data_IF_915233723103
#
_entry.id   IF_915233723103
#
_cell.length_a   1.000
_cell.length_b   1.000
_cell.length_c   1.000
_cell.angle_alpha   90.00
_cell.angle_beta   90.00
_cell.angle_gamma   90.00
#
_symmetry.space_group_name_H-M   'P 1'
#
loop_
_entity.id
_entity.type
_entity.pdbx_description
1 polymer ?
#
# COMPACT_ATOMS: atom_id res chain seq x y z
N UNK A 1 5.92 0.87 20.25
CA UNK A 1 5.55 1.48 18.72
C UNK A 1 4.00 0.91 18.18
N UNK A 2 3.00 0.69 18.50
CA UNK A 2 1.87 -0.12 18.31
C UNK A 2 1.41 0.24 17.11
N UNK A 3 1.33 -0.41 16.09
CA UNK A 3 0.71 0.29 14.84
C UNK A 3 0.08 -1.04 14.61
N UNK A 4 -1.55 -1.61 14.15
CA UNK A 4 -2.01 -2.61 13.80
C UNK A 4 -3.19 -3.93 14.70
N UNK A 5 -3.66 -3.38 16.24
CA UNK A 5 -4.73 -4.23 16.60
C UNK A 5 -5.69 -4.52 15.71
N UNK A 6 -5.76 -5.04 14.49
CA UNK A 6 -6.35 -5.57 13.71
C UNK A 6 -8.00 -5.35 13.10
N UNK A 7 -8.01 -3.87 12.68
CA UNK A 7 -9.03 -3.16 12.35
C UNK A 7 -9.15 -3.25 10.90
N UNK A 8 -9.51 -3.37 10.27
CA UNK A 8 -9.61 -3.08 8.64
C UNK A 8 -9.07 -2.35 7.77
N UNK A 9 -9.01 -1.17 8.68
CA UNK A 9 -8.43 0.35 8.64
C UNK A 9 -6.96 0.10 8.45
N UNK A 10 -6.12 -0.72 9.11
CA UNK A 10 -5.09 -0.92 9.58
C UNK A 10 -4.27 -2.11 8.92
N UNK A 11 -3.98 -2.28 7.65
CA UNK A 11 -3.52 -3.22 6.77
C UNK A 11 -3.06 -2.57 6.09
N UNK A 12 -1.50 -2.91 5.59
CA UNK A 12 -0.42 -2.19 4.59
C UNK A 12 -0.96 -2.43 3.67
N UNK A 13 -1.81 -3.36 2.84
CA UNK A 13 -2.63 -3.33 1.72
C UNK A 13 -3.60 -1.98 1.40
N UNK A 14 -3.97 -1.39 2.08
CA UNK A 14 -5.12 -0.58 2.19
C UNK A 14 -4.45 0.68 2.20
N UNK A 15 -3.21 0.97 3.23
CA UNK A 15 -3.03 2.30 3.56
C UNK A 15 -1.89 2.49 2.36
N UNK A 16 -0.75 1.20 1.94
CA UNK A 16 0.00 1.64 0.41
C UNK A 16 -0.86 1.55 -0.44
N UNK A 17 -1.67 1.05 -0.66
CA UNK A 17 -2.47 1.26 -2.09
C UNK A 17 -3.54 2.28 -1.94
N UNK A 18 -3.63 3.17 -0.84
CA UNK A 18 -4.23 4.74 -0.81
C UNK A 18 -2.66 5.52 -1.33
N UNK A 19 -1.75 5.25 -0.81
CA UNK A 19 -0.24 6.37 -0.85
C UNK A 19 -0.29 5.91 -2.63
N UNK A 20 -0.43 4.64 -3.20
CA UNK A 20 -0.03 4.04 -4.32
C UNK A 20 -0.99 5.17 -5.44
N UNK A 21 -2.84 5.37 -4.93
CA UNK A 21 -3.39 6.03 -5.82
C UNK A 21 -2.95 7.56 -5.63
N UNK A 22 -2.60 8.26 -4.66
CA UNK A 22 -1.84 9.74 -4.43
C UNK A 22 -0.91 9.98 -5.61
N UNK A 23 0.16 8.89 -5.49
CA UNK A 23 1.08 9.41 -6.48
C UNK A 23 0.72 8.81 -7.93
N UNK A 24 0.02 7.98 -8.39
CA UNK A 24 -0.53 7.75 -9.80
C UNK A 24 -1.34 9.16 -10.07
N UNK A 25 -2.50 9.75 -9.48
CA UNK A 25 -2.83 11.09 -9.87
C UNK A 25 -1.57 12.03 -10.47
N UNK A 26 -1.01 12.57 -9.55
CA UNK A 26 0.23 13.38 -9.77
C UNK A 26 1.11 13.04 -10.45
N UNK A 27 1.22 11.61 -10.91
CA UNK A 27 2.28 10.97 -11.94
C UNK A 27 3.77 11.19 -11.32
N UNK A 28 3.95 10.96 -10.14
CA UNK A 28 4.75 10.54 -9.32
C UNK A 28 5.45 9.41 -10.02
N UNK A 29 6.96 9.06 -10.23
CA UNK A 29 8.03 7.91 -10.41
C UNK A 29 8.99 7.39 -9.46
N UNK A 30 9.65 6.68 -9.31
CA UNK A 30 10.83 6.63 -8.80
C UNK A 30 10.93 6.55 -7.06
N UNK A 31 10.19 5.91 -6.29
CA UNK A 31 9.73 6.76 -5.31
C UNK A 31 10.62 5.34 -4.20
N UNK A 32 10.23 5.94 -3.27
CA UNK A 32 11.25 6.03 -1.86
C UNK A 32 9.86 6.47 -0.56
N UNK A 33 9.77 5.10 0.06
CA UNK A 33 9.00 5.24 1.13
C UNK A 33 9.75 4.47 2.42
N UNK A 34 9.66 5.41 3.39
CA UNK A 34 9.57 4.70 4.94
C UNK A 34 9.09 4.84 5.87
N UNK A 35 8.84 4.03 6.63
CA UNK A 35 7.71 3.77 7.81
C UNK A 35 8.62 4.76 9.19
N UNK A 36 7.66 5.71 9.61
CA UNK A 36 8.16 6.36 10.66
C UNK A 36 7.20 6.65 11.98
N UNK A 37 6.89 6.96 13.29
CA UNK A 37 6.42 6.63 13.91
C UNK A 37 5.21 6.73 13.82
N UNK A 38 5.07 8.24 13.58
CA UNK A 38 3.38 8.66 13.15
C UNK A 38 2.69 8.56 11.42
N UNK A 39 3.59 8.07 10.88
CA UNK A 39 2.88 7.47 9.49
C UNK A 39 4.16 6.91 8.33
N UNK A 40 4.35 8.25 7.23
CA UNK A 40 4.89 7.26 6.37
C UNK A 40 5.82 8.33 5.88
N UNK A 41 6.80 8.73 5.24
CA UNK A 41 7.54 9.63 4.44
C UNK A 41 7.72 9.08 2.88
N UNK A 42 7.49 9.93 2.03
CA UNK A 42 7.67 9.37 0.69
C UNK A 42 8.17 10.48 0.00
N UNK A 43 9.30 10.19 -0.58
CA UNK A 43 10.17 10.49 -1.73
C UNK A 43 9.79 10.58 -3.08
N UNK A 44 9.49 10.99 -4.19
CA UNK A 44 9.28 10.55 -5.27
C UNK A 44 9.74 11.82 -6.55
N UNK A 45 9.51 11.65 -7.68
CA UNK A 45 10.40 12.22 -8.64
C UNK A 45 8.92 12.65 -9.61
N UNK A 46 8.64 13.26 -9.43
CA UNK A 46 8.06 14.42 -10.33
C UNK A 46 8.26 15.09 -11.75
N UNK A 47 7.51 14.59 -13.56
CA UNK A 47 8.23 15.21 -14.36
C UNK A 47 7.29 16.24 -14.42
N UNK A 48 8.40 17.32 -14.57
CA UNK A 48 8.13 18.78 -14.77
C UNK A 48 7.49 19.19 -15.70
N UNK A 49 6.17 19.61 -16.15
CA UNK A 49 5.23 20.28 -17.23
C UNK A 49 5.58 21.13 -17.95
N UNK A 50 6.14 21.48 -18.17
CA UNK A 50 6.44 23.09 -18.90
C UNK A 50 5.43 23.21 -19.95
N UNK A 51 4.62 23.50 -19.80
CA UNK A 51 3.32 24.16 -20.75
C UNK A 51 4.25 25.75 -22.04
N UNK A 52 5.01 25.13 -22.36
CA UNK A 52 5.43 26.38 -23.48
C UNK A 52 6.74 26.20 -24.13
N UNK A 53 7.73 25.38 -23.47
CA UNK A 53 8.89 25.54 -23.87
C UNK A 53 9.23 25.21 -25.33
N UNK A 54 10.11 25.75 -26.55
CA UNK A 54 10.28 25.58 -27.45
C UNK A 54 10.95 23.84 -27.41
N UNK A 55 10.78 23.13 -28.51
CA UNK A 55 11.11 21.53 -28.86
C UNK A 55 12.60 21.56 -28.88
N UNK A 56 13.64 22.38 -28.48
CA UNK A 56 15.00 22.09 -28.67
C UNK A 56 15.77 21.99 -27.33
N UNK A 57 15.29 22.44 -25.92
CA UNK A 57 15.47 22.47 -24.87
C UNK A 57 15.01 21.35 -23.34
N UNK A 58 13.96 20.26 -24.16
CA UNK A 58 13.62 19.35 -23.17
C UNK A 58 14.22 18.24 -22.91
N UNK A 59 15.29 18.28 -22.29
CA UNK A 59 16.20 17.70 -21.24
C UNK A 59 14.92 17.68 -19.79
N UNK A 60 13.89 16.85 -19.66
CA UNK A 60 12.71 17.27 -18.93
C UNK A 60 13.08 17.30 -17.28
N UNK A 61 12.56 18.76 -16.99
CA UNK A 61 13.22 18.91 -15.66
C UNK A 61 12.15 18.22 -14.50
N UNK A 62 13.25 16.96 -13.79
CA UNK A 62 12.60 16.32 -12.84
C UNK A 62 12.75 17.05 -11.32
N UNK A 63 11.76 16.80 -10.88
CA UNK A 63 11.75 17.50 -9.33
C UNK A 63 11.76 16.66 -8.26
N UNK A 64 12.63 16.66 -7.58
CA UNK A 64 12.48 15.82 -6.02
C UNK A 64 11.13 16.83 -5.33
N UNK A 65 10.83 15.69 -5.10
CA UNK A 65 9.49 16.20 -3.75
C UNK A 65 9.29 14.84 -2.62
N UNK A 66 9.21 15.42 -1.45
CA UNK A 66 8.81 15.08 -0.19
C UNK A 66 7.46 15.27 0.37
N UNK A 67 6.72 14.15 0.75
CA UNK A 67 5.55 14.11 1.45
C UNK A 67 5.51 13.66 3.33
N UNK A 68 5.10 13.75 3.86
CA UNK A 68 4.62 12.93 4.97
C UNK A 68 3.49 12.70 5.39
N UNK A 69 2.94 11.39 5.44
CA UNK A 69 1.39 11.29 5.48
C UNK A 69 1.50 11.07 6.99
N UNK A 70 1.00 12.25 7.45
CA UNK A 70 0.65 11.70 9.00
C UNK A 70 -0.69 9.98 8.78
N UNK A 71 -1.37 9.85 9.89
CA UNK A 71 -2.13 9.02 10.61
C UNK A 71 -3.38 9.52 10.11
N UNK A 72 -3.60 11.10 10.19
CA UNK A 72 -4.48 11.59 9.95
C UNK A 72 -4.97 11.67 8.56
N UNK A 73 -3.87 11.83 7.49
CA UNK A 73 -4.10 12.16 6.05
C UNK A 73 -4.17 10.27 5.59
N UNK A 74 -3.80 9.52 6.10
CA UNK A 74 -4.18 8.18 6.02
C UNK A 74 -5.49 7.49 6.37
N UNK A 75 -5.74 7.94 7.71
CA UNK A 75 -7.33 7.76 7.56
C UNK A 75 -8.67 8.52 6.82
N UNK A 76 -7.91 9.91 6.21
CA UNK A 76 -8.98 10.50 5.44
C UNK A 76 -8.70 9.47 3.65
N UNK A 77 -7.79 9.48 3.41
CA UNK A 77 -7.83 8.77 2.26
C UNK A 77 -8.32 7.28 2.18
N UNK A 78 -7.99 6.60 3.30
CA UNK A 78 -9.26 5.55 2.92
C UNK A 78 -10.36 5.71 3.14
N UNK A 79 -11.19 6.67 3.99
CA UNK A 79 -12.39 7.10 4.01
C UNK A 79 -12.57 7.85 2.43
N UNK A 80 -11.80 8.57 1.90
CA UNK A 80 -12.49 8.71 0.90
C UNK A 80 -12.23 7.88 -0.26
N UNK A 81 -11.44 6.57 -0.13
CA UNK A 81 -11.15 5.37 -0.98
C UNK A 81 -12.72 4.43 -0.53
N UNK A 82 -12.84 4.30 0.49
CA UNK A 82 -14.12 3.61 0.88
C UNK A 82 -15.62 4.32 -0.04
N UNK A 83 -15.47 5.96 -0.04
CA UNK A 83 -16.75 6.09 -0.70
C UNK A 83 -16.88 6.27 -1.90
N UNK A 84 -15.63 6.45 -2.33
CA UNK A 84 -15.95 6.01 -4.14
C UNK A 84 -16.61 5.11 -4.11
N UNK A 85 -15.70 3.91 -3.47
CA UNK A 85 -16.49 2.72 -3.61
C UNK A 85 -17.85 2.39 -3.16
N UNK A 86 -18.52 3.33 -2.11
CA UNK A 86 -19.87 2.83 -2.27
C UNK A 86 -20.97 3.67 -2.46
N UNK A 87 -19.85 4.83 -2.84
CA UNK A 87 -21.08 5.98 -3.84
C UNK A 87 -21.77 5.58 -5.47
N UNK A 88 -21.38 4.22 -5.58
CA UNK A 88 -21.89 3.41 -6.80
C UNK A 88 -21.63 3.63 -7.59
N UNK A 89 -20.71 5.03 -8.10
CA UNK A 89 -19.87 4.93 -9.47
C UNK A 89 -19.34 3.60 -9.72
N UNK A 90 -18.87 3.26 -11.14
CA UNK A 90 -18.52 2.17 -11.14
C UNK A 90 -17.20 1.83 -10.14
N UNK A 91 -16.97 0.92 -9.31
CA UNK A 91 -15.48 0.58 -8.85
C UNK A 91 -14.25 0.96 -10.10
N UNK A 92 -13.41 1.69 -9.64
CA UNK A 92 -12.69 2.02 -10.30
C UNK A 92 -11.79 0.37 -10.94
N UNK A 93 -12.20 0.18 -12.02
CA UNK A 93 -12.29 -1.27 -12.59
C UNK A 93 -10.34 -1.69 -11.51
N UNK A 94 -10.30 -2.45 -11.08
CA UNK A 94 -8.97 -2.76 -11.24
C UNK A 94 -8.44 -2.81 -12.44
N UNK A 95 -8.49 -2.79 -13.07
CA UNK A 95 -7.99 -2.59 -14.96
C UNK A 95 -7.79 -0.95 -14.79
N UNK A 96 -8.55 -0.28 -14.55
CA UNK A 96 -8.34 1.07 -14.24
C UNK A 96 -7.68 2.02 -13.48
N UNK A 97 -7.72 1.49 -11.85
CA UNK A 97 -6.46 1.67 -11.20
C UNK A 97 -5.13 2.28 -11.64
N UNK A 98 -4.58 3.05 -11.56
CA UNK A 98 -2.90 3.84 -11.99
C UNK A 98 -1.79 2.64 -11.75
N UNK A 99 -0.58 2.75 -11.90
CA UNK A 99 0.68 1.62 -11.75
C UNK A 99 0.78 1.49 -10.65
N UNK A 100 1.06 2.59 -9.95
CA UNK A 100 1.18 2.60 -8.31
C UNK A 100 0.50 2.17 -7.14
N UNK A 101 -0.94 2.30 -7.53
CA UNK A 101 -2.26 1.78 -6.69
C UNK A 101 -1.77 0.40 -6.66
N UNK A 102 -2.16 -0.32 -7.79
CA UNK A 102 -1.72 -1.49 -7.86
C UNK A 102 -0.34 -2.46 -7.27
N UNK A 103 0.26 -1.78 -7.70
CA UNK A 103 1.87 -2.35 -7.22
C UNK A 103 1.66 -1.98 -5.40
N UNK A 104 1.67 -0.92 -5.32
CA UNK A 104 1.57 -0.96 -3.60
C UNK A 104 0.68 -2.06 -2.75
N UNK A 105 -0.75 -1.78 -3.84
CA UNK A 105 -1.41 -2.97 -3.34
C UNK A 105 -1.17 -4.23 -3.15
N UNK A 106 -0.44 -4.94 -3.92
CA UNK A 106 -0.28 -6.38 -3.79
C UNK A 106 1.62 -6.38 -3.21
N UNK A 107 1.91 -5.49 -3.07
CA UNK A 107 3.15 -5.35 -2.01
C UNK A 107 2.76 -5.28 -0.37
N UNK A 108 1.45 -4.40 -0.22
CA UNK A 108 1.33 -4.63 1.13
C UNK A 108 0.41 -5.65 1.48
N UNK A 109 -0.16 -6.15 0.84
CA UNK A 109 -0.54 -8.09 0.90
C UNK A 109 0.13 -8.74 1.30
N UNK A 110 1.70 -8.26 0.77
CA UNK A 110 2.86 -9.42 0.91
C UNK A 110 2.97 -8.86 2.50
N UNK A 111 3.19 -7.62 3.06
CA UNK A 111 3.61 -7.34 4.11
C UNK A 111 2.58 -7.42 5.06
N UNK A 112 1.50 -7.46 4.73
CA UNK A 112 0.64 -8.24 5.84
C UNK A 112 0.55 -9.42 6.30
N UNK A 113 1.08 -10.64 5.22
CA UNK A 113 1.74 -11.86 5.42
C UNK A 113 2.53 -11.87 6.47
N UNK A 114 3.69 -10.74 6.10
CA UNK A 114 5.36 -10.88 6.85
C UNK A 114 4.99 -10.46 8.39
N UNK A 115 4.13 -9.43 8.67
CA UNK A 115 3.96 -9.04 9.80
C UNK A 115 5.44 -7.92 10.74
N UNK A 116 6.02 -7.61 9.63
CA UNK A 116 7.18 -6.50 9.93
C UNK A 116 6.85 -5.80 11.17
N UNK A 117 7.72 -5.45 11.72
CA UNK A 117 7.79 -4.40 12.34
C UNK A 117 7.92 -3.10 12.07
N UNK A 118 8.84 -2.80 11.20
CA UNK A 118 9.13 -1.65 10.18
C UNK A 118 9.38 -1.97 8.53
N UNK A 119 9.18 -1.24 7.71
CA UNK A 119 9.60 -1.12 6.46
C UNK A 119 9.87 -0.27 5.87
N UNK A 120 10.79 -0.28 4.78
CA UNK A 120 11.19 0.39 4.15
C UNK A 120 11.61 0.07 2.34
N UNK A 121 11.12 1.20 1.59
CA UNK A 121 11.15 0.56 0.53
C UNK A 121 11.79 1.55 -0.88
N UNK A 122 12.69 0.97 -1.96
CA UNK A 122 12.59 1.75 -3.16
C UNK A 122 11.81 1.64 -4.20
N UNK A 123 11.50 1.97 -5.29
CA UNK A 123 11.49 1.47 -6.47
C UNK A 123 12.12 1.94 -7.95
N UNK A 124 12.47 1.20 -8.75
CA UNK A 124 13.50 1.58 -9.58
C UNK A 124 13.09 1.26 -11.01
N UNK A 125 12.57 1.78 -12.14
CA UNK A 125 12.07 1.09 -13.42
C UNK A 125 11.16 0.22 -13.09
N UNK A 126 10.43 0.20 -12.51
CA UNK A 126 9.06 -0.58 -11.98
C UNK A 126 9.44 -2.20 -10.95
N UNK A 127 10.62 -2.15 -10.59
CA UNK A 127 10.97 -2.91 -9.75
C UNK A 127 11.23 -2.33 -8.42
N UNK A 128 10.61 -2.92 -7.15
CA UNK A 128 11.02 -2.97 -5.78
C UNK A 128 11.66 -3.71 -5.02
N UNK A 129 12.27 -2.98 -4.06
CA UNK A 129 13.27 -3.65 -3.14
C UNK A 129 13.00 -3.19 -1.84
N UNK A 130 12.76 -3.87 -0.99
CA UNK A 130 11.78 -3.69 0.19
C UNK A 130 12.39 -4.50 1.04
N UNK A 131 13.13 -3.94 2.60
CA UNK A 131 13.63 -3.65 3.56
C UNK A 131 12.65 -4.15 4.65
N UNK A 132 12.61 -5.46 5.19
CA UNK A 132 11.56 -5.38 6.46
C UNK A 132 12.36 -6.07 7.73
N UNK A 133 12.12 -5.15 8.89
CA UNK A 133 12.52 -5.23 10.36
C UNK A 133 11.63 -6.73 10.78
N UNK A 134 12.35 -8.01 11.00
CA UNK A 134 11.49 -9.15 11.44
C UNK A 134 11.65 -9.12 12.70
N UNK A 135 10.17 -9.78 13.48
CA UNK A 135 10.44 -9.94 14.73
C UNK A 135 10.93 -10.68 14.93
N UNK A 136 12.07 -11.50 15.76
CA UNK A 136 12.67 -13.40 15.92
C UNK A 136 12.82 -13.31 17.30
N UNK A 137 12.85 -14.36 17.91
CA UNK A 137 13.20 -14.89 19.33
C UNK A 137 14.31 -14.43 19.96
N UNK A 138 15.20 -14.29 18.71
CA UNK A 138 16.33 -13.72 19.57
C UNK A 138 16.61 -12.24 19.45
N UNK A 139 15.81 -11.41 19.23
CA UNK A 139 15.69 -10.12 18.72
C UNK A 139 15.43 -9.69 16.88
N UNK A 140 15.02 -8.54 17.07
CA UNK A 140 14.72 -8.09 15.89
C UNK A 140 15.45 -8.17 14.21
N UNK A 141 15.59 -8.94 13.30
CA UNK A 141 16.71 -8.55 11.84
C UNK A 141 15.70 -8.49 11.05
N UNK A 142 16.63 -8.15 10.09
CA UNK A 142 16.81 -7.49 8.68
C UNK A 142 16.20 -8.33 7.52
N UNK A 143 15.46 -8.38 6.85
CA UNK A 143 15.21 -8.81 5.56
C UNK A 143 14.94 -8.20 4.69
N UNK A 144 15.74 -8.41 3.39
CA UNK A 144 15.03 -7.99 1.69
C UNK A 144 14.46 -9.05 1.11
N UNK A 145 13.43 -8.32 0.80
CA UNK A 145 12.53 -8.88 -0.45
C UNK A 145 12.67 -7.89 -1.94
N UNK A 146 13.16 -8.87 -2.82
CA UNK A 146 12.96 -7.75 -4.04
C UNK A 146 11.67 -8.73 -4.74
N UNK A 147 10.80 -7.26 -5.82
CA UNK A 147 9.75 -7.67 -6.48
C UNK A 147 10.74 -7.30 -7.85
N UNK A 148 10.85 -8.11 -8.97
CA UNK A 148 11.15 -7.51 -10.57
C UNK A 148 9.57 -6.78 -11.03
N UNK A 149 9.68 -6.06 -12.16
CA UNK A 149 8.18 -5.43 -13.00
C UNK A 149 7.10 -6.72 -12.85
N UNK A 150 8.05 -7.89 -13.96
CA UNK A 150 7.33 -9.17 -13.87
C UNK A 150 6.66 -9.55 -13.06
N UNK A 151 6.91 -9.76 -12.08
CA UNK A 151 6.62 -10.28 -10.15
C UNK A 151 5.62 -9.47 -10.20
N UNK A 152 5.15 -8.02 -10.30
CA UNK A 152 4.57 -6.98 -9.76
C UNK A 152 3.28 -7.24 -11.01
N UNK A 153 3.63 -7.64 -11.82
CA UNK A 153 2.54 -7.81 -13.07
C UNK A 153 1.77 -8.86 -12.96
N UNK A 154 2.40 -10.05 -12.37
CA UNK A 154 2.35 -11.69 -11.80
C UNK A 154 0.87 -11.08 -10.59
N UNK A 155 1.61 -10.73 -9.96
CA UNK A 155 0.77 -10.66 -8.68
C UNK A 155 -0.11 -9.54 -8.73
N UNK A 156 -0.44 -8.69 -9.30
CA UNK A 156 -1.75 -7.99 -9.96
C UNK A 156 -2.58 -8.92 -10.57
N UNK A 157 -1.76 -9.40 -11.52
CA UNK A 157 -3.25 -10.53 -12.13
C UNK A 157 -3.49 -11.64 -11.00
N UNK A 158 -3.19 -11.79 -10.04
CA UNK A 158 -3.73 -13.23 -9.29
C UNK A 158 -4.83 -12.07 -8.26
N UNK A 159 -4.31 -10.80 -7.96
CA UNK A 159 -5.06 -10.00 -6.63
C UNK A 159 -6.27 -10.23 -6.83
N UNK A 160 -7.25 -9.95 -8.05
CA UNK A 160 -8.83 -10.36 -7.77
C UNK A 160 -9.14 -11.69 -7.02
N UNK A 161 -8.41 -12.62 -7.14
CA UNK A 161 -8.71 -13.84 -6.32
C UNK A 161 -8.42 -14.11 -5.07
N UNK A 162 -7.73 -12.91 -4.45
CA UNK A 162 -7.73 -13.19 -3.20
C UNK A 162 -9.16 -12.37 -2.09
N UNK A 163 -10.05 -11.81 -2.86
CA UNK A 163 -10.99 -10.81 -1.83
C UNK A 163 -11.91 -12.11 -1.67
N UNK A 164 -11.87 -13.22 -2.02
CA UNK A 164 -13.01 -14.45 -1.39
C UNK A 164 -12.36 -14.89 -0.11
N UNK A 165 -11.25 -15.06 -0.08
CA UNK A 165 -10.60 -15.17 1.43
C UNK A 165 -10.78 -14.28 2.64
N UNK A 166 -10.97 -13.36 2.51
CA UNK A 166 -11.37 -12.41 3.52
C UNK A 166 -12.71 -12.91 4.96
N UNK A 167 -13.57 -12.82 4.04
CA UNK A 167 -14.60 -13.53 4.38
C UNK A 167 -14.72 -14.31 5.39
N UNK A 168 -14.52 -15.79 5.05
CA UNK A 168 -14.12 -16.51 5.83
C UNK A 168 -13.77 -16.96 6.79
N UNK A 169 -12.54 -16.24 7.72
CA UNK A 169 -11.93 -15.64 8.47
C UNK A 169 -12.69 -15.13 9.86
N UNK A 170 -13.12 -14.20 9.26
CA UNK A 170 -14.35 -13.24 10.03
C UNK A 170 -16.03 -14.20 10.21
N UNK A 171 -16.40 -14.74 9.72
CA UNK A 171 -17.36 -15.88 9.72
C UNK A 171 -17.21 -16.88 10.68
N UNK A 172 -15.75 -17.28 11.22
CA UNK A 172 -15.19 -18.63 12.31
C UNK A 172 -15.31 -17.86 13.35
N UNK A 173 -15.11 -16.53 13.88
CA UNK A 173 -14.59 -15.87 15.23
C UNK A 173 -15.94 -15.45 15.71
N UNK A 174 -17.15 -15.22 14.56
CA UNK A 174 -18.61 -14.47 15.48
C UNK A 174 -19.13 -15.81 15.97
N UNK A 175 -19.02 -17.23 15.82
CA UNK A 175 -19.58 -18.39 15.94
C UNK A 175 -19.26 -18.77 16.65
N UNK A 176 -17.72 -18.72 17.54
CA UNK A 176 -17.57 -19.76 18.76
C UNK A 176 -17.31 -18.92 19.88
N UNK A 177 -18.24 -17.63 20.24
CA UNK A 177 -18.40 -17.12 21.31
C UNK A 177 -19.85 -17.08 22.06
N UNK A 178 -20.46 -17.83 21.74
CA UNK A 178 -21.99 -18.28 21.98
C UNK A 178 -22.30 -19.48 22.49
N UNK A 179 -21.85 -20.28 23.39
CA UNK A 179 -22.68 -21.05 24.47
C UNK A 179 -21.81 -21.10 25.28
N UNK A 180 -22.49 -20.55 26.51
CA UNK A 180 -22.40 -21.57 28.16
C UNK A 180 -23.66 -21.73 28.58
N UNK A 181 -23.74 -23.14 28.49
CA UNK A 181 -24.95 -24.03 29.22
C UNK A 181 -25.01 -23.64 30.69
N UNK A 182 -26.26 -23.10 31.24
CA UNK A 182 -26.03 -23.21 32.82
C UNK A 182 -27.41 -23.60 32.77
N UNK A 183 -27.55 -24.81 34.22
CA UNK A 183 -28.31 -25.24 34.52
C UNK A 183 -29.10 -26.93 34.56
N UNK A 184 -28.65 -27.98 35.47
CA UNK A 184 -29.44 -29.05 35.71
C UNK A 184 -28.38 -29.33 36.96
#
# INVERSE_FOLDING_TARGET
>A
MRIYEGSARQDFEEVLRSIGAFLDQRGMREIMLVEVPDGFVVQALIPSRETGAAWSDAVGHVQKETHNFLDDDIARFMDEAAARRNSGAPLPDFAAAGTYEKALRVIGRYLDQQQPRDIFFFEQDGAFVVRLLMPGRTGAHHVLAEFTRDEIETMVQQAPYWRGHRESGARQQTRSSGRVPRGG
#
